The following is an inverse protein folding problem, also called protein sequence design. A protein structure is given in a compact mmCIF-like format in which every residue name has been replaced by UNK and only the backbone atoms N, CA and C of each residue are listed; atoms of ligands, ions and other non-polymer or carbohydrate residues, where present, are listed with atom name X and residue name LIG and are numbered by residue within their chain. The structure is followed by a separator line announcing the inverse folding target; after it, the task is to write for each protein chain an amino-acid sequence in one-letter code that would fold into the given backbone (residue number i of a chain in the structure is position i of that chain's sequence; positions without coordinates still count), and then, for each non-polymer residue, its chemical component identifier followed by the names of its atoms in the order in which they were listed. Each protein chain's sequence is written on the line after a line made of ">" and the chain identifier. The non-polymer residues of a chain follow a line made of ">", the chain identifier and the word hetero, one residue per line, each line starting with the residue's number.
data_IF_128452420529
#
_entry.id   IF_128452420529
#
_cell.length_a   1.000
_cell.length_b   1.000
_cell.length_c   1.000
_cell.angle_alpha   90.00
_cell.angle_beta   90.00
_cell.angle_gamma   90.00
#
_symmetry.space_group_name_H-M   'P 1'
#
loop_
_entity.id
_entity.type
_entity.pdbx_description
1 polymer ?
#
# COMPACT_ATOMS: atom_id res chain seq x y z
N UNK A 1 -1.79 19.13 13.22
CA UNK A 1 -0.51 19.31 11.98
C UNK A 1 -0.39 20.34 11.38
N UNK A 2 0.25 21.34 10.95
CA UNK A 2 0.08 22.61 10.34
C UNK A 2 0.01 22.17 8.69
N UNK A 3 -0.45 23.20 8.25
CA UNK A 3 -0.62 23.27 6.93
C UNK A 3 0.71 23.27 6.15
N UNK A 4 1.93 23.81 6.61
CA UNK A 4 3.25 23.54 5.94
C UNK A 4 4.03 21.93 6.25
N UNK A 5 3.58 21.50 7.12
CA UNK A 5 4.46 20.41 7.33
C UNK A 5 3.51 19.16 7.01
N UNK A 6 2.12 19.39 6.68
CA UNK A 6 1.44 18.26 5.33
C UNK A 6 2.27 18.62 4.06
N UNK A 7 2.59 19.81 3.73
CA UNK A 7 2.79 19.78 2.34
C UNK A 7 4.44 19.22 2.54
N UNK A 8 5.32 18.98 3.24
CA UNK A 8 6.67 18.01 3.24
C UNK A 8 6.75 16.64 3.04
N UNK A 9 5.56 16.64 4.06
CA UNK A 9 5.38 15.18 4.99
C UNK A 9 4.82 13.83 3.88
N UNK A 10 3.80 14.42 3.38
CA UNK A 10 3.19 13.41 1.81
C UNK A 10 4.33 13.38 1.20
N UNK A 11 5.05 14.11 0.56
CA UNK A 11 6.15 14.12 -1.15
C UNK A 11 7.08 12.72 -0.50
N UNK A 12 7.84 13.47 0.82
CA UNK A 12 8.64 12.26 1.31
C UNK A 12 7.98 11.05 1.78
N UNK A 13 6.54 10.88 2.40
CA UNK A 13 6.13 9.66 2.57
C UNK A 13 5.60 8.99 1.36
N UNK A 14 5.63 9.40 -0.38
CA UNK A 14 5.19 8.97 -1.32
C UNK A 14 6.17 8.34 -1.78
N UNK A 15 7.68 9.20 -1.95
CA UNK A 15 8.91 8.45 -2.47
C UNK A 15 9.00 7.54 -1.69
N UNK A 16 9.30 7.33 -0.66
CA UNK A 16 9.15 6.65 0.32
C UNK A 16 8.69 5.12 0.11
N UNK A 17 7.19 4.92 0.34
CA UNK A 17 6.26 3.76 0.01
C UNK A 17 6.77 3.87 -1.60
N UNK A 18 6.75 4.39 -2.72
CA UNK A 18 6.87 3.93 -4.04
C UNK A 18 8.54 3.00 -4.14
N UNK A 19 9.53 3.70 -3.33
CA UNK A 19 10.70 3.06 -3.11
C UNK A 19 10.76 1.57 -2.50
N UNK A 20 9.89 1.60 -1.95
CA UNK A 20 9.71 0.52 -1.02
C UNK A 20 8.64 -0.43 -1.62
N UNK A 21 7.77 -0.16 -2.20
CA UNK A 21 7.22 -1.41 -3.43
C UNK A 21 7.93 -1.90 -3.90
N UNK A 22 8.82 -1.07 -5.11
CA UNK A 22 9.34 -1.30 -6.24
C UNK A 22 11.17 -2.23 -5.24
N UNK A 23 11.18 -2.09 -4.43
CA UNK A 23 12.39 -2.97 -3.82
C UNK A 23 11.75 -4.07 -3.49
N UNK A 24 10.76 -4.28 -3.03
CA UNK A 24 9.58 -5.45 -2.36
C UNK A 24 9.18 -6.10 -3.85
N UNK A 25 9.24 -5.37 -4.57
CA UNK A 25 8.73 -6.01 -5.90
C UNK A 25 9.55 -6.86 -6.66
N UNK A 26 10.97 -6.12 -6.66
CA UNK A 26 12.09 -6.64 -7.65
C UNK A 26 12.69 -7.85 -6.33
N UNK A 27 12.91 -7.58 -5.37
CA UNK A 27 12.94 -9.04 -4.47
C UNK A 27 12.18 -10.05 -4.44
N UNK A 28 10.78 -10.05 -4.80
CA UNK A 28 9.91 -10.88 -5.22
C UNK A 28 10.07 -11.48 -6.05
N UNK A 29 10.47 -11.10 -7.24
CA UNK A 29 10.81 -11.19 -8.29
C UNK A 29 11.94 -12.46 -8.48
N UNK A 30 12.93 -11.90 -7.48
CA UNK A 30 14.23 -12.58 -8.00
C UNK A 30 14.42 -14.05 -6.72
N UNK A 31 13.27 -13.71 -5.92
CA UNK A 31 13.13 -15.04 -4.75
C UNK A 31 12.01 -16.24 -5.11
N UNK A 32 11.64 -16.22 -6.19
CA UNK A 32 10.73 -17.51 -6.99
C UNK A 32 9.42 -17.55 -6.07
N UNK A 33 9.29 -16.60 -4.92
CA UNK A 33 8.35 -16.65 -4.38
C UNK A 33 6.90 -16.11 -5.26
N UNK A 34 5.95 -16.84 -5.54
CA UNK A 34 4.81 -16.26 -6.73
C UNK A 34 4.25 -14.88 -6.22
N UNK A 35 4.24 -13.79 -5.59
CA UNK A 35 3.80 -12.82 -5.60
C UNK A 35 4.46 -11.31 -6.12
N UNK A 36 3.68 -10.13 -6.21
CA UNK A 36 4.19 -9.37 -6.99
C UNK A 36 4.32 -7.87 -5.74
N UNK A 37 3.71 -8.18 -4.55
CA UNK A 37 3.86 -7.40 -3.66
C UNK A 37 4.18 -5.96 -3.75
N UNK A 38 3.34 -5.54 -4.78
CA UNK A 38 3.73 -4.08 -5.57
C UNK A 38 2.84 -2.79 -4.98
N UNK A 39 1.82 -3.37 -3.63
CA UNK A 39 0.75 -2.81 -3.97
C UNK A 39 0.72 -2.40 -2.27
N UNK A 40 1.31 -3.32 -1.34
CA UNK A 40 1.17 -2.99 0.30
C UNK A 40 1.51 -1.60 0.78
N UNK A 41 2.07 -0.79 0.04
CA UNK A 41 2.31 0.23 0.53
C UNK A 41 1.45 1.34 0.61
N UNK A 42 0.93 1.49 -1.56
CA UNK A 42 -0.11 1.79 -1.77
C UNK A 42 -1.39 2.10 -1.06
N UNK A 43 -1.74 0.41 -0.12
CA UNK A 43 -2.91 0.32 0.55
C UNK A 43 -2.85 1.00 2.24
N UNK A 44 -1.16 0.98 2.54
CA UNK A 44 -0.79 1.91 3.77
C UNK A 44 -1.08 3.45 3.73
N UNK A 45 -0.75 4.00 2.28
CA UNK A 45 -0.39 5.28 2.05
C UNK A 45 -2.50 5.64 1.87
N UNK A 46 -3.03 4.83 1.35
CA UNK A 46 -4.47 4.79 1.49
C UNK A 46 -5.12 5.02 2.46
N UNK A 47 -4.68 4.46 3.55
CA UNK A 47 -5.33 4.75 5.01
C UNK A 47 -4.84 6.17 5.84
N UNK A 48 -4.07 6.56 5.54
CA UNK A 48 -3.43 7.73 6.01
C UNK A 48 -3.74 8.93 4.89
N UNK A 49 -3.16 8.47 3.90
CA UNK A 49 -3.39 10.38 2.98
C UNK A 49 -4.31 10.19 2.08
N UNK A 50 -5.11 8.97 2.10
CA UNK A 50 -6.30 8.77 1.14
C UNK A 50 -5.87 8.44 -0.20
N UNK A 51 -7.10 9.29 -0.78
CA UNK A 51 -6.66 8.28 -2.85
C UNK A 51 -5.75 9.65 -3.65
N UNK A 52 -5.46 10.78 -3.48
CA UNK A 52 -4.49 11.38 -4.04
C UNK A 52 -3.13 11.02 -3.76
N UNK A 53 -2.69 10.90 -2.27
CA UNK A 53 -1.17 10.33 -2.42
C UNK A 53 -1.06 8.90 -2.82
N UNK A 54 -2.02 7.78 -2.67
CA UNK A 54 -2.35 6.29 -2.78
C UNK A 54 -1.72 6.18 -4.28
N UNK A 55 -2.68 7.31 -4.98
CA UNK A 55 -2.90 7.03 -6.87
C UNK A 55 -1.27 7.33 -7.15
N UNK A 56 -0.66 8.54 -6.59
CA UNK A 56 0.54 8.86 -7.39
C UNK A 56 1.30 7.90 -6.93
N UNK A 57 1.50 6.86 -5.54
CA UNK A 57 2.42 5.93 -5.25
C UNK A 57 2.30 4.62 -6.31
N UNK A 58 0.84 4.60 -6.91
CA UNK A 58 0.48 3.11 -7.36
C UNK A 58 1.02 3.47 -8.90
N UNK A 59 1.01 4.88 -9.40
CA UNK A 59 1.56 5.29 -11.22
C UNK A 59 3.15 5.24 -11.21
N UNK A 60 4.00 5.84 -9.36
CA UNK A 60 5.22 5.67 -9.79
C UNK A 60 6.06 4.46 -9.80
N UNK A 61 5.39 3.73 -9.05
CA UNK A 61 5.63 2.16 -8.63
C UNK A 61 5.76 1.57 -9.73
N UNK A 62 4.64 1.47 -10.31
CA UNK A 62 4.01 0.44 -11.61
C UNK A 62 4.61 0.98 -12.66
N UNK A 63 5.09 2.67 -12.60
CA UNK A 63 5.62 3.35 -13.87
C UNK A 63 6.80 3.12 -14.05
N UNK A 64 7.72 3.31 -12.70
CA UNK A 64 8.60 2.81 -12.89
C UNK A 64 9.29 1.13 -12.82
N UNK A 65 8.42 0.38 -12.51
CA UNK A 65 8.73 -1.16 -12.86
C UNK A 65 8.16 -0.99 -14.36
N UNK A 66 7.46 -0.24 -14.79
CA UNK A 66 6.87 -0.76 -16.49
C UNK A 66 8.30 0.05 -17.03
N UNK A 67 9.19 1.04 -16.99
CA UNK A 67 10.52 1.42 -17.16
C UNK A 67 11.46 0.64 -17.02
N UNK A 68 10.88 -0.37 -16.10
CA UNK A 68 12.69 -1.03 -15.94
C UNK A 68 12.44 -3.04 -16.52
N UNK A 69 10.95 -2.59 -17.31
CA UNK A 69 10.80 -3.95 -17.96
C UNK A 69 10.22 -4.71 -17.21
N UNK A 70 9.84 -5.16 -15.89
CA UNK A 70 9.53 -6.17 -15.01
C UNK A 70 7.78 -6.07 -15.18
N UNK A 71 6.87 -4.99 -15.78
CA UNK A 71 5.67 -5.11 -15.83
C UNK A 71 5.11 -4.70 -17.20
N UNK A 72 3.61 -4.98 -17.57
CA UNK A 72 3.25 -4.47 -18.83
C UNK A 72 2.41 -2.75 -18.27
N UNK A 73 2.39 -1.90 -19.35
CA UNK A 73 1.60 -0.74 -19.04
C UNK A 73 0.06 -0.81 -18.49
N UNK A 74 -0.47 -2.15 -18.90
CA UNK A 74 -1.83 -2.40 -18.60
C UNK A 74 -1.93 -2.40 -17.00
N UNK A 75 -0.89 -3.04 -16.28
CA UNK A 75 -0.94 -3.29 -15.01
C UNK A 75 -0.89 -2.17 -13.94
N UNK A 76 -0.75 -0.97 -15.06
CA UNK A 76 -1.02 0.24 -14.35
C UNK A 76 -2.52 0.44 -13.46
N UNK A 77 -3.27 -0.07 -14.53
CA UNK A 77 -4.41 0.22 -14.40
C UNK A 77 -4.88 -0.77 -12.81
N UNK A 78 -4.24 -1.76 -12.61
CA UNK A 78 -4.62 -2.95 -11.76
C UNK A 78 -4.48 -2.27 -10.39
N UNK A 79 -3.17 -1.26 -10.50
CA UNK A 79 -2.55 -0.69 -9.39
C UNK A 79 -3.44 0.59 -9.03
N UNK A 80 -4.06 1.56 -10.13
CA UNK A 80 -4.69 2.32 -9.76
C UNK A 80 -6.21 2.02 -9.34
N UNK A 81 -6.76 0.74 -9.98
CA UNK A 81 -8.09 0.37 -9.09
C UNK A 81 -7.62 0.08 -7.66
N UNK A 82 -6.46 -0.72 -7.11
CA UNK A 82 -6.11 -1.08 -5.63
C UNK A 82 -6.33 0.29 -4.85
N UNK A 83 -5.59 1.59 -5.30
CA UNK A 83 -5.86 2.72 -4.74
C UNK A 83 -6.92 3.10 -4.29
N UNK A 84 -7.85 3.26 -5.68
CA UNK A 84 -9.42 3.63 -5.49
C UNK A 84 -9.78 3.04 -4.76
N UNK A 85 -9.84 1.55 -4.46
CA UNK A 85 -10.46 0.88 -3.87
C UNK A 85 -10.17 0.48 -2.67
N UNK A 86 -8.51 1.22 -2.25
CA UNK A 86 -8.57 1.13 -1.01
C UNK A 86 -8.83 2.29 -0.25
N UNK A 87 -8.84 3.88 -1.21
CA UNK A 87 -8.79 4.87 -0.44
C UNK A 87 -10.61 4.76 -0.18
N UNK A 88 -11.37 4.30 -1.00
CA UNK A 88 -13.20 3.98 -0.82
C UNK A 88 -13.31 3.25 0.76
N UNK A 89 -12.80 2.01 0.92
CA UNK A 89 -12.47 1.13 1.97
C UNK A 89 -12.78 2.18 3.05
N UNK A 90 -11.11 2.89 3.13
CA UNK A 90 -10.79 3.73 4.32
C UNK A 90 -11.55 5.09 4.63
N UNK A 91 -12.21 5.52 3.87
CA UNK A 91 -13.32 6.53 4.12
C UNK A 91 -14.81 6.46 4.44
N UNK A 92 -15.07 5.16 4.10
CA UNK A 92 -16.00 4.46 4.58
C UNK A 92 -15.57 4.12 5.93
N UNK A 93 -15.01 3.35 6.25
CA UNK A 93 -14.28 2.99 8.42
C UNK A 93 -14.33 4.38 8.45
N UNK A 94 -13.98 5.33 8.09
CA UNK A 94 -14.01 6.50 8.99
C UNK A 94 -15.17 7.16 8.76
N UNK A 95 -16.00 6.96 7.92
CA UNK A 95 -17.46 7.69 7.94
C UNK A 95 -18.35 7.06 8.88
N UNK A 96 -18.22 5.82 8.96
CA UNK A 96 -18.76 4.68 10.06
C UNK A 96 -17.95 4.77 11.81
N UNK A 97 -17.19 6.19 11.86
CA UNK A 97 -16.39 5.78 13.40
C UNK A 97 -15.53 5.21 13.21
N UNK A 98 -14.58 4.91 12.72
CA UNK A 98 -13.36 4.50 12.80
C UNK A 98 -12.15 5.37 13.02
N UNK A 99 -12.09 5.48 13.98
CA UNK A 99 -10.75 6.65 14.65
C UNK A 99 -9.32 5.87 13.99
N UNK A 100 -9.97 4.46 14.58
CA UNK A 100 -8.12 3.75 14.12
C UNK A 100 -8.80 2.92 13.55
N UNK A 101 -8.23 2.85 12.05
CA UNK A 101 -8.32 1.36 10.98
C UNK A 101 -8.11 0.45 11.14
N UNK A 102 -9.53 -0.49 11.85
CA UNK A 102 -9.31 -2.14 11.80
C UNK A 102 -8.51 -2.82 11.11
N UNK A 103 -8.18 -3.86 11.07
CA UNK A 103 -7.88 -4.80 10.57
C UNK A 103 -8.64 -5.59 9.48
N UNK A 104 -9.47 -5.56 9.78
CA UNK A 104 -10.91 -6.03 9.14
C UNK A 104 -11.35 -5.03 8.03
N UNK A 105 -10.96 -3.63 8.05
CA UNK A 105 -10.92 -2.66 6.98
C UNK A 105 -9.92 -2.62 6.20
N UNK A 106 -8.71 -3.17 6.53
CA UNK A 106 -7.47 -3.47 5.45
C UNK A 106 -7.93 -4.88 4.87
N UNK A 107 -8.41 -6.08 5.75
CA UNK A 107 -8.53 -7.40 5.06
C UNK A 107 -9.36 -7.08 3.63
N UNK A 108 -10.34 -5.41 3.89
CA UNK A 108 -11.55 -5.71 3.08
C UNK A 108 -10.64 -4.95 1.79
N UNK A 109 -10.12 -3.88 1.97
CA UNK A 109 -9.53 -3.65 1.07
C UNK A 109 -8.59 -3.98 0.45
N UNK A 110 -7.96 -5.10 1.03
CA UNK A 110 -7.28 -6.07 0.07
C UNK A 110 -7.85 -7.57 -0.42
N UNK A 111 -9.04 -7.38 0.11
CA UNK A 111 -9.80 -8.33 -0.60
C UNK A 111 -10.54 -8.08 -1.87
N UNK A 112 -10.83 -6.42 -1.85
CA UNK A 112 -11.16 -5.69 -3.29
C UNK A 112 -10.42 -5.87 -4.38
N UNK A 113 -9.45 -5.48 -3.75
CA UNK A 113 -8.07 -5.31 -4.79
C UNK A 113 -7.77 -6.65 -5.10
N UNK A 114 -7.38 -7.76 -4.67
CA UNK A 114 -7.66 -9.12 -5.09
C UNK A 114 -8.52 -9.37 -6.07
N UNK A 115 -9.87 -8.75 -5.95
CA UNK A 115 -10.66 -9.21 -6.69
C UNK A 115 -10.68 -8.50 -8.03
N UNK A 116 -10.55 -7.36 -7.84
CA UNK A 116 -10.61 -6.44 -9.01
C UNK A 116 -9.29 -6.97 -9.75
N UNK A 117 -7.62 -7.05 -9.39
CA UNK A 117 -6.38 -7.28 -9.59
C UNK A 117 -6.80 -8.90 -10.40
N UNK A 118 -7.24 -9.58 -10.05
CA UNK A 118 -7.72 -11.22 -9.90
C UNK A 118 -8.49 -11.24 -11.76
N UNK A 119 -9.65 -10.68 -11.54
CA UNK A 119 -10.28 -10.50 -12.74
C UNK A 119 -9.31 -10.10 -13.62
N UNK A 120 -9.04 -8.45 -13.53
CA UNK A 120 -8.24 -8.17 -15.04
C UNK A 120 -7.27 -8.57 -15.27
N UNK A 121 -6.57 -8.77 -14.48
CA UNK A 121 -4.96 -8.92 -14.22
C UNK A 121 -4.84 -10.11 -14.88
N UNK A 122 -5.49 -11.05 -14.91
CA UNK A 122 -5.95 -12.27 -15.14
C UNK A 122 -6.04 -12.25 -16.73
N UNK A 123 -7.62 -12.02 -16.98
CA UNK A 123 -7.60 -11.49 -18.09
C UNK A 123 -6.39 -10.70 -19.16
N UNK A 124 -5.32 -10.23 -18.79
CA UNK A 124 -4.36 -9.14 -19.21
C UNK A 124 -3.26 -10.10 -19.06
N UNK A 125 -2.76 -10.90 -18.08
CA UNK A 125 -2.26 -12.09 -18.63
C UNK A 125 -2.65 -13.02 -19.18
N UNK A 126 -4.00 -13.46 -19.58
CA UNK A 126 -3.95 -14.56 -20.61
C UNK A 126 -4.23 -13.74 -22.21
N UNK A 127 -4.05 -12.35 -22.36
CA UNK A 127 -4.34 -11.57 -23.51
C UNK A 127 -2.90 -11.59 -23.86
N UNK A 128 -1.96 -11.30 -22.75
CA UNK A 128 -0.64 -10.61 -23.31
C UNK A 128 0.45 -12.02 -23.13
N UNK A 129 -0.07 -13.41 -23.31
CA UNK A 129 0.68 -14.41 -23.35
C UNK A 129 1.47 -14.57 -21.88
N UNK A 130 1.23 -13.97 -21.19
CA UNK A 130 2.12 -13.85 -19.63
C UNK A 130 2.86 -15.17 -19.55
N UNK A 131 4.30 -15.29 -19.16
CA UNK A 131 5.00 -16.17 -18.68
C UNK A 131 4.05 -17.07 -17.34
N UNK A 132 3.86 -17.98 -17.58
CA UNK A 132 3.07 -18.69 -16.33
C UNK A 132 4.33 -18.57 -15.02
N UNK A 133 3.79 -18.32 -14.27
CA UNK A 133 4.03 -18.35 -12.52
C UNK A 133 3.91 -20.36 -12.53
N UNK A 134 4.55 -20.85 -11.19
CA UNK A 134 4.61 -21.88 -10.88
C UNK A 134 3.02 -22.59 -10.65
N UNK A 135 2.18 -21.89 -9.94
CA UNK A 135 0.98 -21.63 -9.38
C UNK A 135 0.10 -22.00 -11.20
N UNK A 136 0.28 -21.39 -11.72
CA UNK A 136 -0.42 -21.50 -13.31
C UNK A 136 0.16 -22.11 -13.98
N UNK A 137 1.13 -22.93 -13.79
CA UNK A 137 2.05 -24.34 -14.70
C UNK A 137 1.29 -25.35 -13.82
N UNK A 138 0.96 -25.27 -12.47
CA UNK A 138 0.35 -26.65 -11.67
C UNK A 138 -1.20 -26.78 -12.23
N UNK A 139 -2.03 -25.35 -12.63
CA UNK A 139 -3.17 -25.89 -13.53
C UNK A 139 -3.04 -26.02 -15.02
N UNK A 140 -2.19 -25.76 -15.52
CA UNK A 140 -2.23 -25.94 -16.67
C UNK A 140 -1.41 -27.48 -17.18
N UNK A 141 -1.00 -28.40 -16.04
CA UNK A 141 -0.66 -29.67 -16.11
C UNK A 141 -1.98 -30.30 -15.97
N UNK A 142 -2.94 -29.79 -15.19
CA UNK A 142 -4.05 -30.18 -14.94
C UNK A 142 -5.14 -30.33 -16.06
N UNK A 143 -5.18 -28.69 -16.94
CA UNK A 143 -6.43 -28.36 -17.43
C UNK A 143 -5.97 -28.63 -19.18
N UNK A 144 -4.66 -28.97 -19.04
CA UNK A 144 -4.38 -28.53 -20.47
C UNK A 144 -4.96 -27.57 -21.37
N UNK A 145 -5.12 -25.89 -20.77
CA UNK A 145 -5.75 -24.73 -21.08
C UNK A 145 -4.96 -23.64 -20.91
N UNK A 146 -3.95 -22.96 -21.18
CA UNK A 146 -3.37 -21.80 -21.13
C UNK A 146 -3.94 -20.93 -20.40
N UNK A 147 -5.91 -20.75 -21.14
CA UNK A 147 -6.27 -19.53 -21.06
C UNK A 147 -6.87 -19.65 -19.21
N UNK A 148 -7.05 -21.02 -19.41
CA UNK A 148 -8.38 -21.52 -17.61
C UNK A 148 -7.15 -21.00 -16.69
N UNK A 149 -5.57 -21.70 -16.82
CA UNK A 149 -4.37 -21.73 -16.13
C UNK A 149 -3.97 -19.81 -15.83
N UNK A 150 -3.98 -19.00 -16.81
CA UNK A 150 -4.20 -17.43 -16.69
C UNK A 150 -5.26 -17.08 -15.75
N UNK A 151 -6.67 -17.54 -15.96
CA UNK A 151 -7.74 -17.28 -15.72
C UNK A 151 -7.34 -17.30 -13.73
N UNK A 152 -7.55 -18.45 -13.50
CA UNK A 152 -7.93 -19.16 -12.24
C UNK A 152 -6.86 -19.21 -11.29
N UNK A 153 -5.07 -19.21 -12.23
CA UNK A 153 -3.67 -19.64 -11.47
C UNK A 153 -3.62 -17.57 -11.13
N UNK A 154 -3.78 -16.63 -12.02
CA UNK A 154 -3.21 -15.66 -11.72
C UNK A 154 -4.76 -15.02 -10.66
N UNK A 155 -5.79 -15.52 -10.88
CA UNK A 155 -6.86 -14.94 -9.93
C UNK A 155 -6.50 -15.67 -8.34
N UNK A 156 -6.13 -16.70 -8.33
CA UNK A 156 -5.67 -17.25 -6.94
C UNK A 156 -4.55 -16.62 -6.57
N UNK A 157 -3.41 -16.30 -7.00
CA UNK A 157 -2.14 -15.69 -6.99
C UNK A 157 -2.65 -14.04 -6.60
N UNK A 158 -3.64 -13.93 -6.97
CA UNK A 158 -3.52 -12.28 -7.08
C UNK A 158 -4.38 -11.55 -5.75
N UNK A 159 -5.51 -13.07 -4.98
CA UNK A 159 -5.65 -13.13 -3.80
C UNK A 159 -5.00 -13.97 -2.48
N UNK A 160 -4.03 -14.43 -2.88
CA UNK A 160 -2.52 -14.38 -1.69
C UNK A 160 -1.62 -12.94 -1.68
N UNK A 161 -2.10 -12.39 -2.93
CA UNK A 161 -0.74 -11.48 -2.97
C UNK A 161 -1.26 -9.79 -1.91
N UNK A 162 -2.94 -9.78 -2.76
CA UNK A 162 -3.78 -8.96 -1.72
C UNK A 162 -3.87 -9.51 -0.67
N UNK A 163 -3.60 -10.45 0.08
CA UNK A 163 -4.07 -10.48 1.29
C UNK A 163 -2.62 -10.68 2.06
N UNK A 164 -1.62 -11.10 1.79
CA UNK A 164 -0.43 -11.04 2.71
C UNK A 164 0.01 -9.03 1.88
N UNK A 165 -0.26 -8.28 1.13
CA UNK A 165 -0.43 -6.91 0.90
C UNK A 165 -1.04 -6.31 1.80
N UNK A 166 -2.44 -6.48 1.94
CA UNK A 166 -3.04 -5.97 3.26
C UNK A 166 -2.75 -5.64 4.89
N UNK A 167 -2.57 -7.32 5.22
CA UNK A 167 -1.26 -7.48 6.54
C UNK A 167 -0.31 -6.67 6.55
N UNK A 168 0.56 -6.54 5.45
CA UNK A 168 1.99 -5.81 5.48
C UNK A 168 1.69 -4.96 5.80
N UNK A 169 0.46 -4.11 5.09
CA UNK A 169 0.38 -2.79 5.09
C UNK A 169 -0.43 -2.18 6.54
N UNK A 170 -1.25 -3.16 7.22
CA UNK A 170 -2.04 -2.88 8.75
C UNK A 170 -0.64 -2.98 9.33
N UNK A 171 0.38 -3.69 9.45
CA UNK A 171 1.49 -3.39 10.02
C UNK A 171 2.31 -2.31 10.07
N UNK A 172 2.44 -1.94 8.49
CA UNK A 172 2.89 -0.79 8.38
C UNK A 172 2.29 0.52 9.30
N UNK A 173 1.07 0.42 8.85
CA UNK A 173 0.14 1.90 9.48
C UNK A 173 -0.08 1.83 10.65
N UNK A 174 0.11 0.76 11.59
CA UNK A 174 0.09 0.50 13.29
C UNK A 174 1.73 1.24 13.74
N UNK A 175 2.96 0.99 12.61
CA UNK A 175 4.10 1.33 13.18
C UNK A 175 4.58 2.92 12.62
N UNK A 176 3.77 3.64 11.76
CA UNK A 176 3.72 4.82 11.66
C UNK A 176 2.49 5.54 12.63
N UNK A 177 1.81 4.82 12.96
CA UNK A 177 0.74 5.47 14.05
C UNK A 177 1.32 5.80 15.81
N UNK A 178 2.49 4.48 15.95
CA UNK A 178 2.75 4.41 17.25
C UNK A 178 4.50 5.33 16.81
N UNK A 179 4.97 5.96 16.11
CA UNK A 179 5.46 6.76 15.67
C UNK A 179 5.19 8.26 15.72
N UNK A 180 3.85 8.12 15.28
CA UNK A 180 3.72 9.48 15.21
C UNK A 180 2.78 10.26 16.49
N UNK A 181 2.47 8.99 17.16
CA UNK A 181 2.43 9.27 18.99
C UNK A 181 3.12 9.78 19.72
N UNK A 182 4.43 9.09 19.81
CA UNK A 182 5.58 9.39 20.36
C UNK A 182 6.03 10.74 20.31
N UNK A 183 5.98 10.91 18.90
CA UNK A 183 6.52 12.43 18.69
C UNK A 183 5.88 13.11 18.99
N UNK A 184 4.52 13.27 19.15
CA UNK A 184 3.97 14.12 19.68
C UNK A 184 3.73 14.03 21.08
N UNK A 185 3.74 12.78 21.61
CA UNK A 185 4.52 13.31 23.26
C UNK A 185 5.61 14.07 23.88
N UNK A 186 6.60 13.45 23.04
CA UNK A 186 7.95 14.27 22.88
C UNK A 186 7.79 15.99 23.10
N UNK A 187 6.81 16.21 22.09
CA UNK A 187 7.16 17.75 21.37
C UNK A 187 5.99 18.47 22.63
N UNK A 188 4.88 17.63 22.94
CA UNK A 188 4.29 18.24 24.41
C UNK A 188 5.00 18.26 25.46
N UNK A 189 6.01 17.36 25.68
CA UNK A 189 6.99 17.43 27.37
C UNK A 189 7.69 18.54 27.11
N UNK A 190 8.00 18.95 25.59
CA UNK A 190 9.07 19.60 25.45
C UNK A 190 8.27 21.19 25.18
N UNK A 191 6.90 21.30 25.03
CA UNK A 191 6.71 22.77 25.63
C UNK A 191 6.33 23.14 26.88
N UNK A 192 6.20 21.92 27.63
CA UNK A 192 5.77 21.86 29.19
C UNK A 192 6.61 22.43 29.78
N UNK A 193 8.03 22.02 29.61
CA UNK A 193 9.99 22.69 29.96
C UNK A 193 9.87 23.91 29.25
N UNK A 194 9.12 24.57 28.86
CA UNK A 194 9.92 25.57 27.80
C UNK A 194 8.73 26.68 28.32
N UNK A 195 7.91 26.73 28.79
CA UNK A 195 6.78 27.32 29.90
C UNK A 195 7.42 27.37 31.00
N UNK A 196 7.84 26.01 32.06
CA UNK A 196 8.12 26.40 33.05
C UNK A 196 9.35 27.33 33.45
N UNK A 197 10.32 27.13 32.69
CA UNK A 197 11.39 28.01 32.72
C UNK A 197 11.09 29.30 32.32
N UNK A 198 10.04 29.92 31.48
CA UNK A 198 10.05 31.63 31.25
C UNK A 198 8.99 31.89 32.45
N UNK A 199 8.20 31.37 33.25
CA UNK A 199 7.53 31.92 34.59
C UNK A 199 8.53 31.52 35.41
N UNK A 200 9.78 30.77 36.04
CA UNK A 200 10.81 30.96 36.90
C UNK A 200 11.45 31.90 36.61
N UNK A 201 12.00 32.47 35.28
CA UNK A 201 12.86 33.69 34.43
C UNK A 201 12.16 34.93 35.50
N UNK A 202 10.81 34.80 34.85
CA UNK A 202 9.70 36.36 34.84
C UNK A 202 9.64 36.64 36.70
N UNK A 203 9.67 35.59 37.34
CA UNK A 203 9.87 35.22 38.60
C UNK A 203 10.43 35.51 39.72
N UNK A 204 11.54 35.94 39.17
CA UNK A 204 13.11 36.16 39.75
C UNK A 204 13.75 37.67 39.45
N UNK A 205 12.58 38.42 38.69
CA UNK A 205 12.64 40.24 38.93
C UNK A 205 12.25 41.24 40.04
N UNK A 206 11.46 39.98 40.57
CA UNK A 206 10.87 40.81 41.88
C UNK A 206 11.97 41.02 43.04
#
# INVERSE_FOLDING_TARGET
>A
MNYRQKNIYFPLLILFSSVLNIAVSILAGETSIPLYMDSFATIAIASIGGFVPSIIVAILTNGTLFLLGRLKLIFILCQMMTALGSSFIFSLAKKNGEEKISLDSFMMAGFLSAFTNGIFGSLFAAFYHYNLTAIEQGILFVTNNVIAANLIGGFLLNLLDKAFAAFIAYGMYLLILKKCERAWSSCEASNWTEERTKESDEGSVQ
#
